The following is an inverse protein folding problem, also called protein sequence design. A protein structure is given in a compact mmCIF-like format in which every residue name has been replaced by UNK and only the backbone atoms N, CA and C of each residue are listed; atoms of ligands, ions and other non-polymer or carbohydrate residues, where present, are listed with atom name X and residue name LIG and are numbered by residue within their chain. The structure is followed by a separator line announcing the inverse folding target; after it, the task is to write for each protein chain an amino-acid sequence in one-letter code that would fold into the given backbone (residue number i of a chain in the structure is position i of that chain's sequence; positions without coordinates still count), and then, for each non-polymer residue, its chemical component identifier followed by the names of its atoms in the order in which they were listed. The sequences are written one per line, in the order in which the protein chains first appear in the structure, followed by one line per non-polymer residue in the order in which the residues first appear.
data_IF_308420479643
#
_entry.id   IF_308420479643
#
_cell.length_a   1.000
_cell.length_b   1.000
_cell.length_c   1.000
_cell.angle_alpha   90.00
_cell.angle_beta   90.00
_cell.angle_gamma   90.00
#
_symmetry.space_group_name_H-M   'P 1'
#
loop_
_entity.id
_entity.type
_entity.pdbx_description
1 polymer ?
#
# COMPACT_ATOMS: atom_id res chain seq x y z
N UNK A 1 6.16 -14.68 0.98
CA UNK A 1 7.48 -13.63 -0.02
C UNK A 1 8.46 -13.82 -0.36
N UNK A 2 8.89 -13.51 -1.45
CA UNK A 2 10.73 -14.09 -1.63
C UNK A 2 11.52 -12.35 -1.80
N UNK A 3 10.56 -11.36 -2.53
CA UNK A 3 11.11 -10.10 -2.30
C UNK A 3 10.56 -8.98 -1.91
N UNK A 4 11.78 -8.19 -1.98
CA UNK A 4 11.30 -6.78 -1.52
C UNK A 4 11.51 -5.58 -3.30
N UNK A 5 10.52 -5.22 -3.27
CA UNK A 5 10.04 -4.89 -4.68
C UNK A 5 10.37 -3.07 -4.74
N UNK A 6 10.89 -2.53 -5.25
CA UNK A 6 10.78 -0.55 -5.76
C UNK A 6 9.68 -0.88 -6.76
N UNK A 7 8.46 0.08 -6.73
CA UNK A 7 7.80 0.86 -7.73
C UNK A 7 8.43 1.48 -8.67
N UNK A 8 8.91 1.54 -9.63
CA UNK A 8 8.92 2.82 -10.55
C UNK A 8 8.18 3.09 -11.34
N UNK A 9 7.17 2.24 -11.91
CA UNK A 9 5.78 2.89 -12.23
C UNK A 9 5.04 1.71 -12.00
N UNK A 10 3.68 2.44 -11.70
CA UNK A 10 2.22 1.43 -11.45
C UNK A 10 1.52 1.48 -10.44
N UNK A 11 0.93 0.65 -9.84
CA UNK A 11 0.24 0.72 -9.21
C UNK A 11 -0.40 -0.61 -8.54
N UNK A 12 -0.16 -0.80 -7.29
CA UNK A 12 0.30 -1.95 -6.39
C UNK A 12 -0.92 -2.00 -5.07
N UNK A 13 -2.26 -3.13 -5.13
CA UNK A 13 -2.96 -3.38 -4.04
C UNK A 13 -2.73 -4.33 -3.47
N UNK A 14 -2.77 -4.25 -2.19
CA UNK A 14 -2.59 -5.33 -1.19
C UNK A 14 -4.20 -5.43 -0.53
N UNK A 15 -4.94 -6.91 -0.55
CA UNK A 15 -5.91 -7.34 0.30
C UNK A 15 -5.87 -8.60 0.84
N UNK A 16 -6.96 -8.70 1.53
CA UNK A 16 -7.14 -10.35 2.39
C UNK A 16 -8.61 -10.46 2.04
N UNK A 17 -9.02 -11.81 2.26
CA UNK A 17 -10.27 -12.07 1.86
C UNK A 17 -10.79 -12.07 3.32
N UNK A 18 -12.28 -11.73 3.18
CA UNK A 18 -13.05 -11.60 5.15
C UNK A 18 -14.35 -11.38 4.66
N UNK A 19 -15.07 -12.14 5.11
CA UNK A 19 -16.63 -12.67 4.91
C UNK A 19 -16.94 -12.87 3.79
N UNK A 20 -16.24 -13.46 2.73
CA UNK A 20 -16.15 -13.89 1.37
C UNK A 20 -16.02 -12.55 0.53
N UNK A 21 -15.35 -11.93 0.80
CA UNK A 21 -15.26 -10.37 0.31
C UNK A 21 -13.44 -9.58 -0.04
N UNK A 22 -13.42 -9.76 -0.74
CA UNK A 22 -11.87 -8.85 -1.21
C UNK A 22 -11.58 -7.67 -0.17
N UNK A 23 -11.14 -7.78 1.27
CA UNK A 23 -10.68 -6.04 1.76
C UNK A 23 -9.54 -5.74 1.54
N UNK A 24 -9.42 -4.49 0.62
CA UNK A 24 -8.32 -3.59 0.57
C UNK A 24 -7.66 -3.29 1.56
N UNK A 25 -6.70 -3.76 2.29
CA UNK A 25 -5.63 -2.97 3.25
C UNK A 25 -4.72 -2.08 3.40
N UNK A 26 -4.09 -2.06 1.76
CA UNK A 26 -3.20 -1.14 1.67
C UNK A 26 -3.05 -0.78 0.13
N UNK A 27 -2.43 -0.04 -0.18
CA UNK A 27 -2.10 0.66 -1.60
C UNK A 27 -0.51 0.93 -2.17
N UNK A 28 0.10 1.01 -2.96
CA UNK A 28 1.39 1.44 -2.91
C UNK A 28 1.43 1.99 -4.28
N UNK A 29 2.02 2.80 -4.61
CA UNK A 29 2.09 3.70 -5.54
C UNK A 29 3.74 3.73 -6.06
N UNK A 30 4.41 4.56 -7.45
CA UNK A 30 5.61 5.03 -8.04
C UNK A 30 6.18 5.61 -6.95
N UNK A 31 7.52 5.36 -6.22
CA UNK A 31 8.73 5.53 -5.58
C UNK A 31 8.71 4.99 -4.13
N UNK A 32 7.68 3.90 -4.39
CA UNK A 32 7.50 3.35 -2.65
C UNK A 32 7.90 1.59 -3.02
N UNK A 33 8.55 0.98 -1.79
CA UNK A 33 8.54 0.01 -1.46
C UNK A 33 7.48 -0.73 -1.45
N UNK A 34 7.40 -2.01 -1.52
CA UNK A 34 6.25 -2.88 -1.16
C UNK A 34 6.89 -4.03 -1.36
N UNK A 35 6.37 -5.29 -0.07
CA UNK A 35 6.61 -6.41 0.26
C UNK A 35 5.14 -6.49 1.04
N UNK A 36 5.07 -8.37 1.28
CA UNK A 36 4.42 -8.80 2.14
C UNK A 36 5.54 -9.03 3.47
N UNK A 37 5.20 -8.27 4.39
CA UNK A 37 6.71 -7.56 5.23
C UNK A 37 6.40 -9.12 6.19
N UNK A 38 5.44 -9.65 6.78
CA UNK A 38 5.32 -10.79 7.67
C UNK A 38 5.86 -12.51 6.45
N UNK A 39 4.95 -12.10 5.29
CA UNK A 39 5.82 -13.29 4.84
C UNK A 39 7.23 -13.14 4.59
N UNK A 40 7.46 -11.94 4.08
CA UNK A 40 9.08 -11.81 3.73
C UNK A 40 10.47 -12.09 5.03
N UNK A 41 10.21 -11.24 6.02
CA UNK A 41 10.80 -11.41 7.14
C UNK A 41 10.57 -12.24 8.28
N UNK A 42 9.56 -13.02 8.56
CA UNK A 42 9.22 -14.40 9.29
C UNK A 42 8.76 -15.30 7.82
N UNK A 43 9.90 -15.41 7.28
CA UNK A 43 9.85 -16.93 6.00
C UNK A 43 8.42 -17.42 6.04
N UNK A 44 6.93 -16.99 6.52
CA UNK A 44 6.00 -17.75 6.96
C UNK A 44 5.44 -17.08 5.30
N UNK A 45 3.73 -18.39 5.40
CA UNK A 45 3.35 -17.80 3.41
C UNK A 45 2.49 -16.67 4.72
N UNK A 46 2.28 -16.03 3.66
CA UNK A 46 1.32 -14.67 3.70
C UNK A 46 -0.44 -15.20 3.95
N UNK A 47 -1.15 -14.56 4.43
CA UNK A 47 -2.54 -14.82 4.14
C UNK A 47 -3.19 -13.12 3.21
N UNK A 48 -1.80 -12.39 2.91
CA UNK A 48 -2.63 -11.37 1.96
C UNK A 48 -2.13 -11.44 0.54
N UNK A 49 -2.92 -11.08 -0.43
CA UNK A 49 -2.60 -11.06 -1.91
C UNK A 49 -2.22 -9.79 -2.33
N UNK A 50 -1.34 -10.21 -3.47
CA UNK A 50 -0.75 -8.48 -3.88
C UNK A 50 -1.32 -8.56 -5.13
N UNK A 51 -1.74 -7.37 -5.91
CA UNK A 51 -2.12 -7.39 -7.24
C UNK A 51 -1.77 -6.34 -7.87
N UNK A 52 -1.39 -6.37 -9.11
CA UNK A 52 -1.24 -5.15 -9.86
C UNK A 52 -1.87 -4.77 -10.63
N UNK A 53 -2.72 -3.38 -10.31
CA UNK A 53 -4.41 -2.84 -10.89
C UNK A 53 -3.60 -2.00 -12.01
N UNK A 54 -2.75 -1.65 -12.13
CA UNK A 54 -2.34 -1.25 -13.93
C UNK A 54 -0.80 -2.16 -13.87
N UNK A 55 -0.56 -1.86 -15.30
CA UNK A 55 1.15 -2.12 -15.72
C UNK A 55 2.31 -1.60 -14.56
N UNK A 56 3.26 -1.98 -14.40
CA UNK A 56 4.44 -2.10 -13.28
C UNK A 56 5.48 -2.56 -13.60
N UNK A 57 6.50 -1.33 -13.21
CA UNK A 57 7.44 -1.61 -13.57
C UNK A 57 8.41 -1.88 -12.04
N UNK A 58 9.36 -2.86 -11.94
CA UNK A 58 9.44 -3.08 -10.41
C UNK A 58 10.94 -3.06 -10.46
N UNK A 59 11.72 -3.19 -9.37
CA UNK A 59 12.89 -3.34 -9.24
C UNK A 59 13.07 -4.34 -7.81
N UNK A 60 13.62 -5.72 -7.84
CA UNK A 60 13.33 -6.65 -6.67
C UNK A 60 14.43 -7.11 -6.15
N UNK A 61 14.76 -7.05 -5.21
CA UNK A 61 15.91 -8.09 -4.61
C UNK A 61 15.11 -9.30 -3.95
N UNK A 62 16.24 -10.16 -3.72
CA UNK A 62 15.65 -11.40 -2.55
C UNK A 62 15.81 -10.94 -1.24
N UNK A 63 15.52 -11.84 -0.26
CA UNK A 63 15.90 -11.64 1.36
C UNK A 63 17.07 -11.66 1.55
N UNK A 64 17.80 -13.01 0.39
CA UNK A 64 19.30 -13.20 0.82
C UNK A 64 20.38 -12.33 0.39
N UNK A 65 19.73 -11.42 -0.98
CA UNK A 65 20.48 -10.60 -1.44
C UNK A 65 20.38 -9.26 -0.85
N UNK A 66 19.10 -8.52 -0.05
CA UNK A 66 18.88 -7.60 0.92
C UNK A 66 19.84 -8.08 1.70
N UNK A 67 20.37 -9.20 2.64
CA UNK A 67 20.89 -9.26 3.80
C UNK A 67 22.40 -8.91 3.20
N UNK A 68 22.86 -9.31 2.62
CA UNK A 68 24.08 -9.57 2.10
C UNK A 68 24.29 -8.12 1.74
N UNK A 69 23.50 -7.08 1.01
CA UNK A 69 23.77 -5.81 0.75
C UNK A 69 23.55 -4.77 1.99
N UNK A 70 23.10 -5.14 2.92
CA UNK A 70 22.94 -4.68 4.47
C UNK A 70 24.13 -4.62 5.22
N UNK A 71 24.66 -5.89 4.60
CA UNK A 71 26.26 -5.87 5.98
C UNK A 71 27.22 -5.30 4.79
N UNK A 72 27.53 -5.27 3.84
CA UNK A 72 28.21 -4.88 2.72
C UNK A 72 28.16 -3.21 2.73
N UNK A 73 26.93 -2.39 2.71
CA UNK A 73 26.87 -1.22 2.51
C UNK A 73 25.85 -0.40 3.90
N UNK A 74 26.36 -0.01 4.59
CA UNK A 74 25.39 0.87 5.87
C UNK A 74 24.66 1.43 5.19
N UNK A 75 25.03 2.36 4.13
CA UNK A 75 23.79 3.27 3.41
C UNK A 75 22.56 2.83 2.99
N UNK A 76 22.88 1.58 2.63
CA UNK A 76 21.78 0.83 2.08
C UNK A 76 21.00 0.36 3.33
N UNK A 77 21.61 -0.02 4.23
CA UNK A 77 20.69 -0.62 5.91
C UNK A 77 20.31 0.64 6.05
N UNK A 78 20.82 1.60 6.47
CA UNK A 78 19.66 3.01 6.58
C UNK A 78 18.97 3.29 5.98
N UNK A 79 18.88 3.69 4.67
CA UNK A 79 17.50 3.70 3.50
C UNK A 79 16.71 2.67 4.28
N UNK A 80 17.16 1.31 4.30
CA UNK A 80 15.90 0.34 4.89
C UNK A 80 15.61 0.99 6.57
N UNK A 81 16.00 1.17 6.64
CA UNK A 81 15.74 1.94 7.99
C UNK A 81 14.61 2.81 8.37
N UNK A 82 14.67 3.83 7.29
CA UNK A 82 13.74 4.99 6.69
C UNK A 82 12.86 4.52 5.77
N UNK A 83 12.70 3.61 5.33
CA UNK A 83 11.46 2.91 4.35
C UNK A 83 10.84 2.25 5.40
N UNK A 84 11.17 1.57 6.50
CA UNK A 84 10.42 0.97 7.32
C UNK A 84 9.65 2.11 8.51
N UNK A 85 10.36 2.86 9.06
CA UNK A 85 9.85 4.29 9.47
C UNK A 85 8.90 4.93 8.95
N UNK A 86 9.18 5.15 7.43
CA UNK A 86 7.79 5.78 6.91
C UNK A 86 6.88 4.98 6.50
N UNK A 87 6.94 3.53 6.40
CA UNK A 87 5.77 2.86 6.39
C UNK A 87 5.20 2.67 7.71
N UNK A 88 6.36 2.56 8.86
CA UNK A 88 5.21 2.50 10.35
C UNK A 88 4.17 3.95 10.30
N UNK A 89 5.31 4.96 9.83
CA UNK A 89 4.21 6.02 10.21
C UNK A 89 2.54 6.29 9.22
N UNK A 90 3.42 5.67 7.84
CA UNK A 90 1.51 5.37 7.11
C UNK A 90 0.55 4.84 7.75
N UNK A 91 1.20 3.64 8.01
CA UNK A 91 0.12 2.60 8.85
C UNK A 91 -0.47 3.35 9.96
N UNK A 92 0.11 4.17 11.15
CA UNK A 92 -0.20 4.22 12.21
C UNK A 92 -1.28 5.55 12.02
N UNK A 93 -0.69 6.97 11.01
CA UNK A 93 -1.77 7.34 10.44
C UNK A 93 -3.19 7.11 9.71
N UNK A 94 -2.51 5.74 9.09
CA UNK A 94 -4.03 5.73 8.14
C UNK A 94 -4.92 4.56 9.72
N UNK A 95 -4.58 4.09 10.45
CA UNK A 95 -5.09 3.50 11.56
C UNK A 95 -6.17 4.85 12.39
N UNK A 96 -5.28 5.77 12.43
CA UNK A 96 -5.54 7.10 13.43
C UNK A 96 -6.73 7.67 12.17
N UNK A 97 -6.36 7.67 11.25
CA UNK A 97 -7.96 8.07 9.90
C UNK A 97 -9.52 7.49 9.96
N UNK A 98 -8.80 6.37 10.05
CA UNK A 98 -10.04 5.03 10.27
C UNK A 98 -10.92 5.22 11.56
N UNK A 99 -10.31 5.83 12.23
CA UNK A 99 -10.77 5.97 13.82
C UNK A 99 -11.95 7.06 14.14
N UNK A 100 -10.74 8.79 13.52
CA UNK A 100 -11.08 9.76 13.96
C UNK A 100 -11.80 11.01 13.03
N UNK A 101 -11.56 10.56 11.46
CA UNK A 101 -12.12 10.88 10.41
C UNK A 101 -13.04 10.45 9.63
N UNK A 102 -14.16 11.27 9.16
CA UNK A 102 -15.61 10.53 8.35
C UNK A 102 -14.93 10.51 7.11
N UNK A 103 -15.78 9.40 6.33
CA UNK A 103 -15.13 9.00 4.83
C UNK A 103 -15.25 9.74 4.15
N UNK A 104 -15.65 11.24 3.97
CA UNK A 104 -15.25 12.31 2.89
C UNK A 104 -14.23 12.85 3.49
N UNK A 105 -13.24 13.18 4.78
CA UNK A 105 -12.33 13.59 5.05
C UNK A 105 -11.04 12.94 4.74
N UNK A 106 -11.59 11.28 4.88
CA UNK A 106 -10.75 10.32 4.22
C UNK A 106 -10.32 10.25 2.64
N UNK A 107 -11.05 10.58 2.31
CA UNK A 107 -11.34 10.49 0.56
C UNK A 107 -10.70 11.83 -0.10
N UNK A 108 -11.01 12.96 0.48
CA UNK A 108 -10.31 14.07 0.10
C UNK A 108 -8.53 13.98 0.40
N UNK A 109 -8.34 13.33 2.01
CA UNK A 109 -6.80 13.42 2.34
C UNK A 109 -5.84 12.74 0.93
N UNK A 110 -6.42 11.36 0.78
CA UNK A 110 -6.34 10.51 -0.38
C UNK A 110 -6.01 11.50 -1.29
N UNK A 111 -7.18 12.06 -1.99
CA UNK A 111 -7.24 12.77 -3.46
C UNK A 111 -5.73 13.89 -3.32
N UNK A 112 -5.63 14.53 -2.30
CA UNK A 112 -4.41 15.43 -2.18
C UNK A 112 -3.30 14.84 -1.94
N UNK A 113 -2.80 13.56 -1.32
CA UNK A 113 -2.11 13.16 -1.31
C UNK A 113 -1.39 12.40 -2.84
N UNK A 114 -2.43 11.60 -3.55
CA UNK A 114 -2.26 11.06 -4.53
C UNK A 114 -3.27 11.20 -5.80
N UNK A 115 -3.32 12.57 -6.38
CA UNK A 115 -4.02 12.68 -7.06
C UNK A 115 -4.02 12.16 -8.31
N UNK A 116 -2.80 12.13 -8.81
CA UNK A 116 -2.79 11.18 -10.16
C UNK A 116 -3.21 9.97 -10.30
N UNK A 117 -3.29 8.91 -8.91
CA UNK A 117 -2.99 7.56 -9.14
C UNK A 117 -4.46 7.34 -8.71
N UNK A 118 -5.20 8.06 -8.15
CA UNK A 118 -6.54 8.09 -7.30
C UNK A 118 -7.40 8.08 -8.61
N UNK A 119 -7.34 8.26 -9.67
CA UNK A 119 -8.28 8.28 -10.75
C UNK A 119 -8.00 6.79 -11.17
N UNK A 120 -6.92 6.53 -11.63
CA UNK A 120 -6.79 4.86 -11.57
C UNK A 120 -6.73 3.49 -10.93
N UNK A 121 -7.23 4.04 -10.01
CA UNK A 121 -7.95 2.59 -8.89
C UNK A 121 -9.68 2.75 -8.95
N UNK A 122 -9.95 1.55 -9.36
CA UNK A 122 -11.20 1.13 -9.14
C UNK A 122 -11.94 1.78 -7.86
N UNK A 123 -13.19 2.01 -8.53
CA UNK A 123 -13.90 2.58 -7.13
C UNK A 123 -13.89 1.23 -5.91
N UNK A 124 -13.95 0.27 -6.08
CA UNK A 124 -14.72 -0.84 -5.23
C UNK A 124 -13.23 -1.01 -4.54
N UNK A 125 -12.13 -0.58 -4.79
CA UNK A 125 -10.90 -1.12 -4.31
C UNK A 125 -10.48 -0.05 -2.78
N UNK A 126 -11.06 1.23 -3.92
CA UNK A 126 -11.00 2.87 -2.79
C UNK A 126 -11.65 2.79 -1.98
N UNK A 127 -12.70 1.90 -2.50
CA UNK A 127 -14.01 2.44 -1.08
C UNK A 127 -13.73 1.50 -0.03
N UNK A 128 -12.87 -0.21 -0.09
CA UNK A 128 -12.91 -0.93 0.60
C UNK A 128 -11.55 -0.49 1.34
N UNK A 129 -10.28 0.57 0.56
CA UNK A 129 -9.24 0.84 1.37
C UNK A 129 -9.81 1.77 1.97
N UNK A 130 -10.59 2.60 1.81
CA UNK A 130 -10.94 3.58 3.11
C UNK A 130 -12.21 3.55 4.41
N UNK A 131 -12.68 1.83 3.48
CA UNK A 131 -13.77 1.40 4.98
C UNK A 131 -14.72 1.96 4.66
N UNK A 132 -15.53 2.16 3.16
CA UNK A 132 -17.12 2.59 2.93
C UNK A 132 -17.20 1.42 2.24
N UNK A 133 -18.67 1.42 1.58
CA UNK A 133 -19.35 1.04 0.54
C UNK A 133 -19.06 1.49 -0.77
N UNK A 134 -18.85 1.29 -1.99
CA UNK A 134 -18.74 1.92 -2.96
C UNK A 134 -19.84 3.13 -3.28
N UNK A 135 -20.80 3.02 -2.89
CA UNK A 135 -21.98 3.92 -3.06
C UNK A 135 -21.48 5.00 -2.18
N UNK A 136 -21.43 5.33 -1.24
CA UNK A 136 -20.90 5.96 -0.55
C UNK A 136 -19.82 6.87 -1.18
N UNK A 137 -18.82 6.30 -1.51
CA UNK A 137 -17.28 6.58 -2.13
C UNK A 137 -17.92 7.89 -3.53
N UNK A 138 -18.71 6.71 -4.11
CA UNK A 138 -19.28 7.35 -5.53
C UNK A 138 -20.21 8.60 -5.20
N UNK A 139 -21.20 8.96 -4.16
CA UNK A 139 -21.98 10.15 -3.48
C UNK A 139 -20.70 11.37 -3.12
N UNK A 140 -19.57 10.62 -2.34
CA UNK A 140 -18.94 11.89 -2.56
C UNK A 140 -18.05 12.05 -3.33
N UNK A 141 -17.94 11.19 -4.11
CA UNK A 141 -17.03 11.91 -5.16
C UNK A 141 -17.31 13.26 -6.27
N UNK A 142 -19.35 12.79 -6.21
CA UNK A 142 -20.09 13.92 -6.98
C UNK A 142 -20.32 15.27 -6.49
N UNK A 143 -19.76 15.07 -4.82
CA UNK A 143 -20.41 16.61 -4.26
C UNK A 143 -19.36 17.38 -3.82
N UNK A 144 -17.74 16.64 -4.47
CA UNK A 144 -16.19 17.31 -4.73
C UNK A 144 -15.81 17.90 -6.17
N UNK A 145 -16.44 17.11 -7.15
CA UNK A 145 -16.14 17.41 -8.12
C UNK A 145 -17.46 18.46 -9.10
#
# INVERSE_FOLDING_TARGET
ENYRSFIDQGIIRYYVFGNNKEITFDLAFKNSFYTAYDSFYNRNKTQSYIEALTDCTLFSISYENLQILYNECKTAKQLGEVALEYLLNKKVKRELSLLTQTPQQRYESLLNEHPKYIQQVPLKHLASYRGVVPETLSRIRNRIN
#
